data_IF_789644868423
#
_entry.id   IF_789644868423
#
_cell.length_a   1.000
_cell.length_b   1.000
_cell.length_c   1.000
_cell.angle_alpha   90.00
_cell.angle_beta   90.00
_cell.angle_gamma   90.00
#
_symmetry.space_group_name_H-M   'P 1'
#
loop_
_entity.id
_entity.type
_entity.pdbx_description
1 polymer ?
#
# COMPACT_ATOMS: atom_id res chain seq x y z
N UNK A 1 29.66 -23.99 8.22
CA UNK A 1 28.20 -23.95 8.67
C UNK A 1 28.02 -22.83 10.24
N UNK A 2 28.57 -23.26 11.13
CA UNK A 2 28.33 -22.29 12.24
C UNK A 2 28.87 -21.19 12.30
N UNK A 3 30.01 -20.69 11.54
CA UNK A 3 30.89 -19.61 11.32
C UNK A 3 29.58 -18.30 9.96
N UNK A 4 29.30 -19.33 9.70
CA UNK A 4 27.58 -18.25 8.82
C UNK A 4 26.72 -18.23 9.39
N UNK A 5 26.10 -18.93 10.05
CA UNK A 5 24.96 -18.92 11.08
C UNK A 5 25.62 -17.38 12.39
N UNK A 6 26.04 -17.91 12.84
CA UNK A 6 26.99 -16.18 13.35
C UNK A 6 27.67 -15.03 12.83
N UNK A 7 27.52 -14.76 11.97
CA UNK A 7 27.81 -13.56 10.98
C UNK A 7 26.12 -13.44 10.63
N UNK A 8 25.35 -13.82 10.18
CA UNK A 8 24.13 -13.89 9.86
C UNK A 8 23.17 -13.39 11.36
N UNK A 9 23.53 -14.16 12.34
CA UNK A 9 22.52 -13.87 14.16
C UNK A 9 23.50 -12.47 14.04
N UNK A 10 24.55 -11.85 13.83
CA UNK A 10 25.36 -10.44 13.99
C UNK A 10 24.33 -9.32 13.36
N UNK A 11 24.27 -9.65 11.58
CA UNK A 11 23.81 -8.91 10.93
C UNK A 11 22.59 -8.91 11.29
N UNK A 12 21.18 -9.76 11.57
CA UNK A 12 20.05 -9.68 12.40
C UNK A 12 20.47 -8.47 13.01
N UNK A 13 21.07 -9.17 14.31
CA UNK A 13 20.84 -8.11 15.41
C UNK A 13 20.84 -6.49 15.49
N UNK A 14 22.37 -6.67 14.48
CA UNK A 14 22.50 -4.81 14.35
C UNK A 14 20.91 -4.16 13.39
N UNK A 15 20.59 -5.23 12.18
CA UNK A 15 19.75 -4.85 11.50
C UNK A 15 18.16 -4.56 12.17
N UNK A 16 17.69 -5.41 12.84
CA UNK A 16 17.12 -4.98 13.48
C UNK A 16 17.11 -3.98 14.61
N UNK A 17 17.89 -4.09 15.07
CA UNK A 17 17.99 -2.41 16.34
C UNK A 17 17.82 -1.67 15.38
N UNK A 18 18.70 -1.36 14.43
CA UNK A 18 18.63 -0.13 13.64
C UNK A 18 17.23 0.14 12.62
N UNK A 19 17.10 -1.07 12.45
CA UNK A 19 15.33 -0.78 11.64
C UNK A 19 13.88 -0.64 12.82
N UNK A 20 14.46 -0.90 14.01
CA UNK A 20 13.55 -1.00 15.30
C UNK A 20 13.28 0.66 15.73
N UNK A 21 15.00 1.26 15.56
CA UNK A 21 15.25 2.44 16.48
C UNK A 21 14.61 3.32 14.89
N UNK A 22 14.41 3.19 13.60
CA UNK A 22 14.09 3.74 12.14
C UNK A 22 12.79 3.88 11.97
N UNK A 23 11.93 2.93 12.42
CA UNK A 23 10.36 2.60 12.81
C UNK A 23 9.91 3.45 13.74
N UNK A 24 10.32 3.42 15.05
CA UNK A 24 10.02 4.28 16.26
C UNK A 24 10.64 6.20 15.75
N UNK A 25 11.15 5.95 14.96
CA UNK A 25 10.95 7.50 14.70
C UNK A 25 10.10 8.16 13.75
N UNK A 26 9.85 6.97 12.87
CA UNK A 26 8.73 7.12 11.80
C UNK A 26 7.16 7.29 12.70
N UNK A 27 7.13 6.48 13.48
CA UNK A 27 6.14 6.89 14.41
C UNK A 27 5.74 8.22 15.09
N UNK A 28 6.90 9.25 15.38
CA UNK A 28 7.11 10.43 16.12
C UNK A 28 7.37 11.18 15.04
N UNK A 29 7.08 11.15 13.96
CA UNK A 29 7.66 11.98 12.81
C UNK A 29 6.24 12.12 11.81
N UNK A 30 5.29 13.01 11.74
CA UNK A 30 4.67 12.72 10.88
C UNK A 30 4.63 13.08 9.66
N UNK A 31 5.94 13.30 8.90
CA UNK A 31 6.12 13.39 7.79
C UNK A 31 7.49 12.32 7.47
N UNK A 32 7.70 11.52 8.39
CA UNK A 32 7.84 9.79 7.72
C UNK A 32 6.85 9.23 7.90
N UNK A 33 5.97 9.04 8.93
CA UNK A 33 4.81 8.66 9.36
C UNK A 33 4.11 8.53 7.80
N UNK A 34 4.32 9.99 7.30
CA UNK A 34 2.77 10.33 5.85
C UNK A 34 3.97 9.31 4.92
N UNK A 35 4.79 9.53 4.69
CA UNK A 35 5.94 9.04 3.38
C UNK A 35 5.45 7.25 2.92
N UNK A 36 4.99 6.47 4.12
CA UNK A 36 4.78 4.94 3.76
C UNK A 36 3.16 5.21 3.03
N UNK A 37 2.35 6.13 3.73
CA UNK A 37 1.36 6.27 2.97
C UNK A 37 1.04 6.98 1.90
N UNK A 38 2.30 8.06 1.43
CA UNK A 38 1.64 8.45 0.43
C UNK A 38 1.94 7.36 -0.92
N UNK A 39 1.30 8.58 -1.67
CA UNK A 39 0.74 7.52 -2.96
C UNK A 39 1.60 7.45 -4.25
N UNK A 40 2.92 7.85 -3.91
CA UNK A 40 3.67 7.93 -5.05
C UNK A 40 5.27 7.01 -4.32
N UNK A 41 5.55 6.98 -3.22
CA UNK A 41 6.41 6.84 -2.43
C UNK A 41 6.77 5.33 -1.97
N UNK A 42 5.82 4.21 -2.10
CA UNK A 42 5.94 2.73 -1.05
C UNK A 42 7.54 2.82 -1.29
N UNK A 43 7.94 3.09 -2.48
CA UNK A 43 9.60 2.02 -2.97
C UNK A 43 10.51 2.78 -2.14
N UNK A 44 10.44 4.78 -2.16
CA UNK A 44 11.30 5.03 -1.23
C UNK A 44 11.20 4.70 0.18
N UNK A 45 10.48 4.43 0.84
CA UNK A 45 9.72 3.76 2.32
C UNK A 45 10.62 2.50 2.18
N UNK A 46 10.26 1.56 1.13
CA UNK A 46 11.28 0.76 1.44
C UNK A 46 12.22 0.97 1.59
N UNK A 47 13.39 1.19 0.56
CA UNK A 47 14.64 1.55 0.87
C UNK A 47 15.25 2.53 2.25
N UNK A 48 14.24 3.40 2.72
CA UNK A 48 14.56 3.99 4.23
C UNK A 48 14.98 2.82 5.52
N UNK A 49 13.33 2.01 5.18
CA UNK A 49 13.14 1.53 6.31
C UNK A 49 13.85 -0.09 5.97
N UNK A 50 14.08 -0.82 5.73
CA UNK A 50 14.83 -2.13 5.07
C UNK A 50 16.20 -1.98 4.54
N UNK A 51 16.25 -1.02 3.31
CA UNK A 51 17.61 -1.41 2.61
C UNK A 51 18.57 -0.50 3.32
N UNK A 52 18.65 0.95 4.13
CA UNK A 52 19.45 1.71 4.65
C UNK A 52 19.68 1.07 5.94
N UNK A 53 19.09 0.49 7.17
CA UNK A 53 19.26 -0.30 8.08
C UNK A 53 20.07 -1.70 7.17
N UNK A 54 19.90 -2.65 6.52
CA UNK A 54 20.69 -3.19 5.81
C UNK A 54 22.11 -3.16 5.75
N UNK A 55 22.22 -1.85 5.13
CA UNK A 55 23.70 -1.49 4.16
C UNK A 55 24.54 -0.74 5.79
N UNK A 56 23.54 -0.48 6.74
CA UNK A 56 24.37 0.10 7.90
C UNK A 56 24.28 -1.18 8.84
N UNK A 57 24.04 -2.28 9.01
CA UNK A 57 24.61 -3.29 9.58
C UNK A 57 25.52 -3.92 9.18
N UNK A 58 25.66 -4.06 7.81
CA UNK A 58 26.41 -4.51 6.97
C UNK A 58 27.90 -3.98 7.23
N UNK A 59 28.15 -2.75 7.38
CA UNK A 59 29.44 -1.85 7.71
C UNK A 59 29.91 -1.69 9.18
N UNK A 60 28.88 -1.88 10.28
CA UNK A 60 28.90 -1.59 11.48
C UNK A 60 29.48 -2.87 11.73
N UNK A 61 28.74 -4.55 10.80
CA UNK A 61 29.52 -6.02 11.58
C UNK A 61 30.40 -5.95 12.16
N UNK A 62 31.30 -5.80 11.06
CA UNK A 62 33.11 -5.75 11.50
C UNK A 62 33.10 -5.53 12.68
N UNK A 63 32.65 -4.23 13.53
CA UNK A 63 33.08 -4.09 14.74
C UNK A 63 32.46 -5.03 16.01
N UNK A 64 31.82 -5.78 15.87
CA UNK A 64 31.24 -6.27 16.73
C UNK A 64 31.86 -7.94 16.59
N UNK A 65 32.16 -8.54 17.13
CA UNK A 65 32.75 -9.86 17.49
C UNK A 65 31.52 -11.14 17.19
N UNK A 66 32.07 -11.34 15.99
CA UNK A 66 30.62 -12.51 15.68
C UNK A 66 31.13 -13.85 16.65
N UNK A 67 32.10 -14.09 17.46
CA UNK A 67 32.13 -15.77 18.27
C UNK A 67 30.99 -14.82 19.42
N UNK A 68 30.37 -13.65 19.81
CA UNK A 68 29.31 -13.88 20.74
C UNK A 68 28.37 -13.87 20.07
N UNK A 69 27.91 -14.57 19.32
CA UNK A 69 26.87 -14.34 18.17
C UNK A 69 27.04 -16.43 17.84
N UNK A 70 28.25 -17.33 17.82
CA UNK A 70 28.35 -18.43 17.99
C UNK A 70 27.87 -19.39 18.87
N UNK A 71 26.37 -19.65 19.11
CA UNK A 71 26.07 -20.32 19.84
C UNK A 71 24.94 -21.26 19.32
N UNK A 72 24.84 -22.78 19.50
CA UNK A 72 23.38 -23.15 19.68
C UNK A 72 22.35 -22.48 19.31
N UNK A 73 22.05 -21.79 20.71
CA UNK A 73 20.72 -21.05 20.84
C UNK A 73 20.54 -20.08 20.31
N UNK A 74 21.64 -18.74 20.31
CA UNK A 74 21.28 -18.05 18.99
C UNK A 74 20.96 -18.54 17.70
N UNK A 75 21.68 -19.60 17.09
CA UNK A 75 21.01 -20.31 16.17
C UNK A 75 19.65 -20.17 15.95
N UNK A 76 19.35 -21.28 17.15
CA UNK A 76 17.46 -21.13 17.28
C UNK A 76 17.10 -20.15 17.19
N UNK A 77 17.39 -19.39 17.80
CA UNK A 77 16.26 -18.15 17.71
C UNK A 77 16.36 -16.85 16.61
N UNK A 78 17.38 -16.97 16.35
CA UNK A 78 17.58 -16.61 15.09
C UNK A 78 16.57 -17.27 13.68
N UNK A 79 16.45 -18.58 13.64
CA UNK A 79 15.51 -19.45 13.38
C UNK A 79 14.38 -19.06 13.22
N UNK A 80 14.02 -19.00 14.66
CA UNK A 80 12.86 -18.92 14.94
C UNK A 80 12.16 -17.54 14.65
N UNK A 81 13.11 -16.70 14.33
CA UNK A 81 12.71 -15.02 13.94
C UNK A 81 12.44 -15.45 12.96
N UNK A 82 13.36 -15.49 12.23
CA UNK A 82 13.22 -15.29 10.70
C UNK A 82 12.18 -16.38 10.13
N UNK A 83 11.72 -17.55 10.51
CA UNK A 83 10.46 -18.43 10.12
C UNK A 83 8.98 -17.14 10.58
N UNK A 84 9.08 -16.62 12.06
CA UNK A 84 8.50 -15.74 12.31
C UNK A 84 7.71 -14.55 11.17
N UNK A 85 8.76 -13.83 10.73
CA UNK A 85 9.14 -12.80 9.55
C UNK A 85 8.93 -13.55 8.47
N UNK A 86 9.01 -14.73 7.97
CA UNK A 86 8.05 -14.93 6.33
C UNK A 86 6.91 -15.55 6.99
N UNK A 87 6.59 -16.32 8.01
CA UNK A 87 4.72 -15.84 7.92
C UNK A 87 4.20 -14.56 8.40
N UNK A 88 4.65 -13.93 9.03
CA UNK A 88 3.96 -12.50 8.93
C UNK A 88 4.06 -11.84 7.42
N UNK A 89 4.86 -12.11 6.77
CA UNK A 89 4.96 -11.47 5.17
C UNK A 89 4.05 -12.27 4.46
N UNK A 90 3.87 -13.43 4.63
CA UNK A 90 2.98 -13.81 3.61
C UNK A 90 1.60 -13.90 4.38
N UNK A 91 1.60 -14.14 5.70
CA UNK A 91 -0.26 -13.20 6.04
C UNK A 91 -0.15 -11.94 6.01
N UNK A 92 0.72 -11.17 5.64
CA UNK A 92 0.96 -9.66 5.32
C UNK A 92 0.55 -9.82 3.26
N UNK A 93 0.81 -10.83 3.01
CA UNK A 93 0.65 -10.51 1.22
C UNK A 93 -1.62 -11.03 1.27
N UNK A 94 -1.61 -12.31 2.27
CA UNK A 94 -3.10 -12.69 2.56
C UNK A 94 -4.09 -11.56 3.04
N UNK A 95 -3.61 -10.67 3.97
CA UNK A 95 -4.33 -9.88 4.30
C UNK A 95 -4.36 -8.28 3.66
N UNK A 96 -3.22 -7.89 3.51
CA UNK A 96 -3.01 -6.46 3.08
C UNK A 96 -3.33 -6.27 1.08
N UNK A 97 -2.97 -7.43 0.86
CA UNK A 97 -2.81 -7.56 -0.82
C UNK A 97 -1.23 -7.40 -0.97
N UNK A 98 -0.12 -6.97 -0.42
CA UNK A 98 1.12 -6.53 -0.42
C UNK A 98 1.70 -6.98 0.99
N UNK A 99 3.31 -7.02 0.60
CA UNK A 99 4.36 -7.92 1.46
C UNK A 99 4.98 -6.80 2.57
N UNK A 100 5.39 -5.58 1.86
CA UNK A 100 6.32 -4.84 3.10
C UNK A 100 5.24 -3.54 3.27
N UNK A 101 4.86 -2.90 2.07
CA UNK A 101 4.51 -1.69 2.16
C UNK A 101 2.81 -1.69 1.06
N UNK A 102 2.31 -0.26 1.27
CA UNK A 102 0.73 -0.64 -0.01
C UNK A 102 1.23 -0.25 -1.05
N UNK A 103 0.82 -0.58 -2.04
CA UNK A 103 1.53 -0.01 -3.70
C UNK A 103 1.15 1.42 -4.07
N UNK A 104 2.55 1.77 -4.60
CA UNK A 104 2.25 2.53 -5.27
C UNK A 104 0.81 2.96 -5.96
N UNK A 105 0.62 4.28 -6.42
CA UNK A 105 -0.50 4.44 -7.55
C UNK A 105 0.18 4.31 -9.15
N UNK A 106 -0.52 3.55 -9.71
CA UNK A 106 0.08 2.98 -11.14
C UNK A 106 1.19 3.92 -11.53
N UNK A 107 2.69 3.14 -11.74
CA UNK A 107 3.53 4.66 -12.64
C UNK A 107 3.00 5.06 -14.07
N UNK A 108 2.58 4.56 -14.39
CA UNK A 108 1.61 4.81 -15.58
C UNK A 108 1.20 5.96 -15.78
N UNK A 109 0.93 6.59 -14.58
CA UNK A 109 -0.11 7.55 -14.35
C UNK A 109 1.01 9.22 -14.64
N UNK A 110 2.49 8.67 -14.57
CA UNK A 110 3.08 9.72 -14.40
C UNK A 110 3.27 10.09 -16.19
N UNK A 111 2.97 9.64 -17.20
CA UNK A 111 2.92 9.98 -18.34
C UNK A 111 1.42 11.27 -18.31
N UNK A 112 0.21 11.22 -17.49
CA UNK A 112 -0.65 12.44 -17.78
C UNK A 112 -0.11 13.40 -17.34
N UNK A 113 -1.00 14.48 -18.19
CA UNK A 113 -0.91 15.97 -18.33
C UNK A 113 -1.83 16.83 -17.67
N UNK A 114 -2.95 16.44 -18.71
CA UNK A 114 -3.96 17.11 -18.50
C UNK A 114 -5.37 16.68 -18.24
N UNK A 115 -5.73 16.55 -16.79
CA UNK A 115 -7.47 16.57 -16.77
C UNK A 115 -8.38 17.02 -17.58
N UNK A 116 -9.12 16.05 -18.45
CA UNK A 116 -9.83 16.80 -19.08
C UNK A 116 -11.03 16.12 -18.88
N UNK A 117 -11.46 15.11 -18.00
CA UNK A 117 -13.08 14.62 -17.88
C UNK A 117 -13.26 14.11 -16.50
N UNK A 118 -14.16 13.84 -15.64
CA UNK A 118 -14.16 12.60 -14.40
C UNK A 118 -15.82 12.50 -14.90
N UNK A 119 -16.19 11.27 -14.05
CA UNK A 119 -17.22 10.56 -13.76
C UNK A 119 -17.12 9.73 -12.36
N UNK A 120 -18.14 10.15 -11.78
CA UNK A 120 -18.00 9.25 -10.21
C UNK A 120 -19.60 8.09 -10.55
N UNK A 121 -19.64 6.92 -10.14
CA UNK A 121 -20.68 6.31 -10.48
C UNK A 121 -20.27 5.82 -8.38
N UNK A 122 -22.19 5.41 -8.19
CA UNK A 122 -22.38 5.03 -6.86
C UNK A 122 -23.41 4.15 -7.37
N UNK A 123 -23.02 2.84 -6.21
CA UNK A 123 -24.21 2.29 -5.78
C UNK A 123 -25.57 2.58 -4.73
N UNK A 124 -26.62 3.04 -5.02
CA UNK A 124 -27.54 2.93 -4.60
C UNK A 124 -27.96 2.02 -3.10
N UNK A 125 -27.73 2.79 -1.79
CA UNK A 125 -28.43 1.50 -0.51
C UNK A 125 -29.20 1.24 -1.02
N UNK A 126 -29.82 0.45 0.08
CA UNK A 126 -28.96 -0.84 0.83
C UNK A 126 -28.39 -1.76 -0.61
N UNK A 127 -28.72 -1.87 -1.48
CA UNK A 127 -28.95 -3.51 -2.00
C UNK A 127 -28.91 -3.58 -3.96
N UNK A 128 -28.70 -1.98 -4.31
CA UNK A 128 -28.96 -2.19 -5.89
C UNK A 128 -27.22 -2.09 -6.18
N UNK A 129 -26.81 -3.28 -6.78
CA UNK A 129 -25.61 -3.73 -6.83
C UNK A 129 -24.96 -3.04 -8.31
N UNK A 130 -25.85 -2.50 -9.12
CA UNK A 130 -25.13 -1.76 -10.36
C UNK A 130 -25.24 -0.21 -10.07
N UNK A 131 -23.92 0.02 -10.70
CA UNK A 131 -23.39 1.07 -10.44
C UNK A 131 -24.18 2.00 -11.31
N UNK A 132 -24.73 3.36 -10.72
CA UNK A 132 -25.26 4.56 -11.32
C UNK A 132 -24.54 5.91 -11.61
N UNK A 133 -24.18 6.54 -12.51
CA UNK A 133 -24.04 7.63 -12.38
C UNK A 133 -23.87 8.62 -11.73
N UNK A 134 -23.10 9.29 -10.80
CA UNK A 134 -23.34 9.88 -9.64
C UNK A 134 -22.69 11.31 -10.39
N UNK A 135 -23.97 12.61 -11.22
CA UNK A 135 -23.25 13.94 -10.92
C UNK A 135 -23.27 14.52 -9.60
N UNK A 136 -23.25 14.49 -8.58
CA UNK A 136 -22.75 15.06 -7.33
C UNK A 136 -21.65 15.25 -7.58
N UNK A 137 -21.02 16.54 -7.45
CA UNK A 137 -19.62 16.71 -7.22
C UNK A 137 -19.44 16.89 -5.63
N UNK A 138 -20.25 16.95 -4.83
CA UNK A 138 -20.05 17.47 -3.47
C UNK A 138 -19.78 16.72 -2.48
N UNK A 139 -20.18 15.47 -3.18
CA UNK A 139 -20.36 13.83 -1.90
C UNK A 139 -19.11 13.29 -1.64
N UNK A 140 -17.96 13.37 -2.06
CA UNK A 140 -17.05 12.79 -1.99
C UNK A 140 -15.72 13.67 -1.84
N UNK A 141 -15.86 15.11 -2.29
CA UNK A 141 -14.40 15.43 -1.98
C UNK A 141 -14.05 16.12 -0.53
N UNK A 142 -15.14 16.38 0.62
CA UNK A 142 -15.29 16.66 1.74
C UNK A 142 -14.17 15.80 2.90
N UNK A 143 -13.80 14.38 2.37
CA UNK A 143 -13.02 14.24 3.82
C UNK A 143 -11.61 14.07 3.40
N UNK A 144 -11.19 15.93 3.53
CA UNK A 144 -9.88 16.29 3.18
C UNK A 144 -9.07 15.91 4.43
N UNK A 145 -8.89 15.08 4.88
CA UNK A 145 -7.58 14.45 6.01
C UNK A 145 -6.57 13.97 5.20
N UNK A 146 -5.49 14.55 4.48
CA UNK A 146 -4.50 14.49 3.64
C UNK A 146 -3.80 12.90 4.66
N UNK A 147 -3.99 12.74 5.95
CA UNK A 147 -3.55 11.45 6.28
C UNK A 147 -4.53 10.30 6.79
N UNK A 148 -5.43 10.43 6.82
CA UNK A 148 -6.69 9.18 6.71
C UNK A 148 -6.32 7.70 6.19
N UNK A 149 -5.60 6.90 6.91
CA UNK A 149 -4.95 5.52 6.15
C UNK A 149 -6.19 4.55 5.60
N UNK A 150 -7.88 5.59 5.90
CA UNK A 150 -9.09 5.05 5.29
C UNK A 150 -9.84 6.25 4.24
N UNK A 151 -8.93 6.72 3.46
CA UNK A 151 -9.62 8.16 2.64
C UNK A 151 -10.04 7.54 1.32
N UNK A 152 -11.00 6.86 1.60
CA UNK A 152 -11.78 5.58 0.43
C UNK A 152 -11.76 6.29 -0.96
N UNK A 153 -11.89 7.52 -1.77
CA UNK A 153 -11.78 7.86 -2.63
C UNK A 153 -10.46 9.01 -3.24
N UNK A 154 -8.95 9.19 -2.40
CA UNK A 154 -8.76 9.98 -2.32
C UNK A 154 -7.15 10.26 -2.94
N UNK A 155 -6.58 8.56 -3.57
CA UNK A 155 -5.14 8.47 -4.00
C UNK A 155 -4.64 9.42 -5.08
N UNK A 156 -6.01 9.25 -6.28
CA UNK A 156 -5.37 10.07 -7.59
C UNK A 156 -5.91 11.32 -7.31
N UNK A 157 -6.72 11.71 -6.42
CA UNK A 157 -6.77 13.03 -5.81
C UNK A 157 -5.61 13.68 -5.32
N UNK A 158 -4.50 13.21 -4.58
CA UNK A 158 -3.71 13.61 -3.75
C UNK A 158 -2.48 13.49 -5.12
N UNK A 159 -2.71 12.66 -5.87
CA UNK A 159 -1.25 12.84 -6.98
C UNK A 159 -1.93 14.09 -7.68
N UNK A 160 -3.02 14.52 -8.09
CA UNK A 160 -2.96 15.33 -8.94
C UNK A 160 -2.56 16.59 -8.22
N UNK A 161 -3.05 16.92 -6.75
CA UNK A 161 -2.59 17.96 -6.20
C UNK A 161 -0.94 17.90 -5.86
N UNK A 162 -0.36 16.80 -5.76
CA UNK A 162 1.14 16.77 -5.37
C UNK A 162 2.12 17.13 -6.93
N UNK A 163 1.29 16.79 -8.12
CA UNK A 163 1.80 17.11 -9.42
C UNK A 163 1.37 18.06 -9.99
N UNK A 164 0.43 18.93 -9.05
CA UNK A 164 -0.07 20.47 -9.99
C UNK A 164 -0.91 19.92 -11.30
N UNK A 165 -1.35 18.84 -11.41
CA UNK A 165 -2.09 18.31 -12.68
C UNK A 165 -3.12 19.33 -12.55
N UNK A 166 -3.09 20.46 -13.25
CA UNK A 166 -4.20 21.63 -13.77
C UNK A 166 -4.50 22.31 -11.87
N UNK A 167 -4.04 23.12 -11.58
CA UNK A 167 -4.14 23.87 -10.38
C UNK A 167 -5.51 23.67 -9.43
N UNK A 168 -6.29 23.95 -10.36
CA UNK A 168 -7.41 24.21 -9.83
C UNK A 168 -8.54 22.89 -10.49
N UNK A 169 -8.34 21.73 -10.58
CA UNK A 169 -9.01 20.58 -10.97
C UNK A 169 -10.37 20.35 -10.06
N UNK A 170 -10.08 20.16 -8.86
CA UNK A 170 -11.35 20.20 -7.84
C UNK A 170 -12.81 21.55 -8.34
N UNK A 171 -12.24 22.35 -8.69
CA UNK A 171 -13.13 23.75 -9.49
C UNK A 171 -13.63 23.04 -10.71
N UNK A 172 -12.52 22.65 -11.39
CA UNK A 172 -13.03 22.40 -13.33
C UNK A 172 -13.98 20.97 -13.24
N UNK A 173 -13.88 19.58 -12.17
CA UNK A 173 -14.93 19.12 -12.41
C UNK A 173 -15.98 19.59 -11.79
N UNK A 174 -16.50 20.04 -11.23
CA UNK A 174 -17.68 20.55 -10.64
C UNK A 174 -18.16 21.30 -12.13
N UNK A 175 -17.65 21.80 -13.18
CA UNK A 175 -18.47 22.18 -14.52
C UNK A 175 -18.68 21.42 -15.19
N UNK A 176 -20.33 21.17 -15.64
CA UNK A 176 -20.48 20.54 -16.81
C UNK A 176 -19.29 19.58 -17.69
N UNK A 177 -18.65 20.81 -18.30
CA UNK A 177 -17.82 20.41 -19.57
C UNK A 177 -16.50 18.92 -19.34
N UNK A 178 -16.29 19.27 -17.83
CA UNK A 178 -15.33 18.06 -17.33
C UNK A 178 -16.06 16.75 -17.16
N UNK A 179 -18.08 16.60 -17.40
CA UNK A 179 -18.30 15.15 -16.74
C UNK A 179 -17.93 14.66 -18.18
N UNK A 180 -17.19 13.25 -17.91
CA UNK A 180 -17.30 12.33 -18.78
C UNK A 180 -18.18 11.71 -19.41
N UNK A 181 -18.60 11.39 -20.52
CA UNK A 181 -19.36 11.35 -20.89
C UNK A 181 -20.18 9.66 -20.48
N UNK A 182 -21.17 9.44 -20.27
CA UNK A 182 -22.17 8.35 -19.66
C UNK A 182 -21.68 7.34 -20.06
N UNK A 183 -22.28 7.03 -21.47
CA UNK A 183 -22.30 5.99 -22.13
C UNK A 183 -21.06 5.34 -22.01
N UNK A 184 -19.76 5.87 -22.16
CA UNK A 184 -18.08 6.10 -22.14
C UNK A 184 -18.06 5.37 -21.04
N UNK A 185 -17.95 6.09 -19.90
CA UNK A 185 -18.08 5.54 -18.50
C UNK A 185 -18.59 3.90 -18.17
N UNK A 186 -19.72 3.72 -18.80
CA UNK A 186 -20.59 2.60 -18.63
C UNK A 186 -19.59 1.62 -19.39
N UNK A 187 -19.15 2.18 -20.59
CA UNK A 187 -18.59 0.90 -21.41
C UNK A 187 -16.94 0.76 -20.97
N UNK A 188 -16.22 1.59 -20.37
CA UNK A 188 -14.88 1.20 -19.66
C UNK A 188 -15.32 0.55 -18.54
N UNK A 189 -16.40 0.55 -17.63
CA UNK A 189 -16.78 -0.34 -16.64
C UNK A 189 -17.02 -1.62 -16.85
N UNK A 190 -17.92 -1.80 -17.98
CA UNK A 190 -18.41 -3.63 -18.43
C UNK A 190 -17.21 -3.66 -19.05
N UNK A 191 -16.04 -3.28 -19.73
CA UNK A 191 -14.54 -3.50 -20.04
C UNK A 191 -14.08 -3.96 -18.39
N UNK A 192 -13.76 -3.46 -17.62
CA UNK A 192 -13.37 -3.96 -16.65
C UNK A 192 -14.17 -4.90 -15.86
N UNK A 193 -15.10 -5.03 -15.74
CA UNK A 193 -15.93 -6.37 -14.94
C UNK A 193 -15.75 -7.35 -15.65
N UNK A 194 -15.89 -7.20 -17.12
CA UNK A 194 -15.87 -8.45 -17.96
C UNK A 194 -14.39 -9.16 -18.10
N UNK A 195 -13.04 -8.30 -17.73
CA UNK A 195 -11.87 -8.57 -17.89
C UNK A 195 -11.43 -9.29 -16.33
N UNK A 196 -11.62 -8.65 -15.53
CA UNK A 196 -11.09 -8.37 -13.95
C UNK A 196 -12.13 -9.29 -13.08
N UNK A 197 -11.63 -9.67 -12.04
CA UNK A 197 -12.01 -10.77 -10.78
C UNK A 197 -12.51 -9.88 -9.67
N UNK A 198 -13.18 -9.07 -9.07
CA UNK A 198 -13.27 -8.85 -7.74
C UNK A 198 -13.42 -9.77 -6.89
N UNK A 199 -13.22 -9.24 -5.52
CA UNK A 199 -13.25 -9.99 -4.05
C UNK A 199 -14.63 -9.65 -3.97
N UNK A 200 -15.31 -11.49 -3.19
CA UNK A 200 -16.24 -11.17 -3.22
C UNK A 200 -16.58 -11.00 -1.16
N UNK A 201 -17.53 -10.33 -1.43
CA UNK A 201 -17.82 -10.13 0.07
C UNK A 201 -18.50 -11.31 0.94
N UNK A 202 -18.04 -11.41 2.08
CA UNK A 202 -18.27 -13.16 3.07
C UNK A 202 -20.02 -12.94 3.38
N UNK A 203 -21.09 -14.07 3.03
CA UNK A 203 -22.53 -13.43 2.82
C UNK A 203 -23.43 -13.23 3.54
N UNK A 204 -22.68 -12.48 4.98
CA UNK A 204 -23.04 -11.45 5.63
C UNK A 204 -23.11 -10.31 5.13
N UNK A 205 -22.14 -9.74 4.80
CA UNK A 205 -21.81 -8.48 4.37
C UNK A 205 -22.50 -7.86 2.86
N UNK A 206 -23.59 -8.92 2.38
CA UNK A 206 -24.80 -8.78 1.16
C UNK A 206 -23.49 -9.27 -0.36
N UNK A 207 -24.21 -8.99 -1.21
CA UNK A 207 -23.69 -9.83 -2.36
C UNK A 207 -22.71 -8.95 -3.40
N UNK A 208 -22.94 -7.75 -3.56
CA UNK A 208 -22.44 -6.31 -4.00
C UNK A 208 -20.95 -6.27 -3.91
N UNK A 209 -20.02 -6.07 -4.96
CA UNK A 209 -18.51 -6.20 -5.39
C UNK A 209 -18.36 -4.82 -5.08
N UNK A 210 -18.81 -4.05 -5.92
CA UNK A 210 -18.23 -2.59 -5.32
C UNK A 210 -19.25 -1.83 -5.24
N UNK A 211 -18.73 -0.61 -4.34
CA UNK A 211 -19.98 0.53 -3.82
C UNK A 211 -19.27 1.85 -4.35
N UNK A 212 -18.41 2.11 -4.58
CA UNK A 212 -18.05 3.47 -5.63
C UNK A 212 -16.96 3.12 -6.30
N UNK A 213 -17.26 3.69 -7.33
CA UNK A 213 -16.06 3.85 -8.91
C UNK A 213 -15.86 4.94 -9.66
N UNK A 214 -14.68 5.55 -9.30
CA UNK A 214 -14.18 6.88 -9.62
C UNK A 214 -13.22 6.76 -11.31
N UNK A 215 -13.85 7.44 -12.29
CA UNK A 215 -13.10 7.50 -13.54
C UNK A 215 -12.38 8.93 -13.88
N UNK A 216 -11.22 9.06 -14.11
CA UNK A 216 -10.82 10.15 -14.19
C UNK A 216 -10.02 9.84 -16.03
N UNK A 217 -10.44 11.25 -16.98
CA UNK A 217 -10.01 10.45 -18.23
C UNK A 217 -8.63 11.83 -18.51
N UNK A 218 -7.92 11.29 -18.51
CA UNK A 218 -6.59 12.56 -18.88
C UNK A 218 -5.66 12.38 -20.46
N UNK A 219 -5.02 13.16 -20.46
CA UNK A 219 -4.13 13.25 -21.71
C UNK A 219 -2.77 13.48 -21.48
N UNK A 220 -1.93 12.97 -21.94
CA UNK A 220 -0.47 12.92 -22.24
C UNK A 220 0.08 14.47 -23.08
N UNK A 221 1.46 14.47 -23.36
CA UNK A 221 2.25 15.34 -23.93
C UNK A 221 1.72 15.06 -25.73
N UNK A 222 0.97 13.82 -26.03
CA UNK A 222 1.01 13.50 -27.19
C UNK A 222 -0.68 14.01 -27.49
N UNK A 223 -1.49 14.00 -26.83
CA UNK A 223 -2.71 13.82 -26.71
C UNK A 223 -3.40 12.38 -26.92
N UNK A 224 -2.74 11.35 -26.55
CA UNK A 224 -3.09 10.02 -26.07
C UNK A 224 -3.97 9.97 -25.04
N UNK A 225 -5.56 9.46 -25.00
CA UNK A 225 -5.90 9.35 -23.74
C UNK A 225 -5.44 8.75 -22.73
N UNK A 226 -5.50 8.77 -21.73
CA UNK A 226 -5.17 7.74 -20.30
C UNK A 226 -6.85 8.20 -19.72
N UNK A 227 -7.71 6.88 -18.99
CA UNK A 227 -8.57 6.59 -17.70
C UNK A 227 -7.79 6.07 -16.81
N UNK A 228 -7.72 6.89 -15.47
CA UNK A 228 -7.25 6.28 -14.17
C UNK A 228 -8.94 5.75 -13.87
N UNK A 229 -9.10 4.72 -13.15
CA UNK A 229 -10.22 4.44 -12.67
C UNK A 229 -9.85 3.46 -11.59
N UNK A 230 -10.76 3.60 -10.30
CA UNK A 230 -10.73 3.23 -9.54
C UNK A 230 -12.01 2.47 -8.41
N UNK A 231 -11.65 1.61 -7.64
CA UNK A 231 -13.07 0.91 -7.31
C UNK A 231 -12.85 0.47 -5.66
N UNK A 232 -13.78 0.95 -4.77
CA UNK A 232 -14.03 0.94 -3.44
C UNK A 232 -14.76 -0.67 -3.68
N UNK A 233 -14.51 -1.17 -2.75
CA UNK A 233 -16.26 -2.67 -2.68
C UNK A 233 -16.60 -1.92 -1.04
N UNK A 234 -17.79 -2.60 -1.03
CA UNK A 234 -18.62 -2.66 0.76
C UNK A 234 -17.26 -3.32 1.48
N UNK A 235 -17.62 -3.68 2.48
CA UNK A 235 -17.14 -4.50 3.22
C UNK A 235 -17.06 -6.13 2.95
N UNK A 236 -15.91 -6.43 2.85
CA UNK A 236 -15.71 -7.86 2.30
C UNK A 236 -16.08 -8.99 3.70
N UNK A 237 -15.66 -8.53 4.95
CA UNK A 237 -15.73 -8.99 5.92
C UNK A 237 -15.34 -8.01 7.42
N UNK A 238 -15.86 -8.33 8.41
CA UNK A 238 -15.52 -6.95 9.32
C UNK A 238 -14.55 -5.97 9.43
N UNK A 239 -14.90 -5.04 9.04
CA UNK A 239 -14.03 -3.58 8.75
C UNK A 239 -13.04 -3.95 7.40
N UNK A 240 -13.12 -4.97 6.92
CA UNK A 240 -12.00 -5.34 5.95
C UNK A 240 -12.63 -4.49 4.25
N UNK A 241 -12.13 -4.11 3.56
CA UNK A 241 -12.46 -3.35 2.19
C UNK A 241 -11.27 -3.56 1.18
N UNK A 242 -10.98 -3.94 -0.11
CA UNK A 242 -10.84 -3.38 -0.94
C UNK A 242 -10.75 -2.85 -1.26
N UNK A 243 -9.63 -1.83 -2.58
CA UNK A 243 -9.66 -0.76 -3.15
C UNK A 243 -8.68 -1.46 -4.79
N UNK A 244 -9.34 -0.91 -5.99
CA UNK A 244 -8.92 -1.47 -7.19
C UNK A 244 -8.37 -0.20 -8.00
N UNK A 245 -7.30 -0.47 -8.41
CA UNK A 245 -6.67 0.79 -9.22
C UNK A 245 -6.71 0.16 -10.48
N UNK A 246 -7.26 1.10 -11.63
CA UNK A 246 -6.23 0.60 -13.34
C UNK A 246 -6.24 1.93 -14.22
N UNK A 247 -4.99 1.67 -14.85
CA UNK A 247 -4.83 2.65 -16.02
C UNK A 247 -5.12 1.88 -17.37
N UNK A 248 -6.16 2.69 -18.11
CA UNK A 248 -6.79 1.76 -19.18
C UNK A 248 -5.72 2.84 -20.32
N UNK A 249 -5.81 2.18 -21.93
CA UNK A 249 -5.53 3.18 -22.52
C UNK A 249 -6.40 2.89 -23.75
N UNK A 250 -7.36 3.41 -24.51
CA UNK A 250 -7.82 3.74 -25.97
C UNK A 250 -6.40 2.66 -26.78
N UNK A 251 -6.93 1.85 -27.38
CA UNK A 251 -5.85 1.10 -28.60
C UNK A 251 -7.25 0.86 -29.88
N UNK A 252 -7.37 0.93 -31.06
CA UNK A 252 -7.78 0.38 -31.91
C UNK A 252 -8.91 -0.55 -31.82
N UNK A 253 -8.52 -1.19 -31.16
CA UNK A 253 -9.66 -2.51 -30.57
C UNK A 253 -10.62 -2.13 -29.41
N UNK A 254 -10.47 -0.93 -28.88
CA UNK A 254 -10.93 -0.44 -27.46
C UNK A 254 -10.23 -0.42 -26.56
N UNK A 255 -10.75 -0.50 -24.85
CA UNK A 255 -9.77 -0.67 -24.16
C UNK A 255 -8.65 -1.65 -24.03
N UNK A 256 -7.99 -1.56 -23.07
CA UNK A 256 -7.02 -2.24 -22.88
C UNK A 256 -6.15 -2.05 -21.51
N UNK A 257 -6.70 -2.77 -20.54
CA UNK A 257 -5.58 -2.58 -19.15
C UNK A 257 -4.50 -2.53 -19.53
N UNK A 258 -3.44 -1.30 -19.19
CA UNK A 258 -2.01 -1.05 -19.22
C UNK A 258 -1.20 -1.54 -17.54
N UNK A 259 -2.43 -1.31 -16.59
CA UNK A 259 -1.47 -1.35 -15.29
C UNK A 259 -2.61 -1.63 -14.37
N UNK A 260 -2.55 -2.81 -12.77
CA UNK A 260 -3.56 -2.63 -12.16
C UNK A 260 -3.66 -2.75 -10.84
N UNK A 261 -3.71 -2.00 -9.93
CA UNK A 261 -3.89 -2.07 -8.23
C UNK A 261 -4.29 -2.88 -7.70
N UNK A 262 -4.10 -3.69 -6.66
CA UNK A 262 -5.05 -3.92 -5.29
C UNK A 262 -4.32 -3.83 -4.31
N UNK A 263 -5.77 -3.70 -2.90
CA UNK A 263 -4.83 -3.75 -2.07
C UNK A 263 -6.03 -3.58 -1.10
N UNK A 264 -5.61 -3.85 -0.05
CA UNK A 264 -6.93 -3.99 1.70
C UNK A 264 -6.86 -3.12 2.39
N UNK A 265 -7.62 -2.67 3.04
CA UNK A 265 -7.47 -1.71 4.42
C UNK A 265 -8.73 -2.13 5.35
N UNK A 266 -8.53 -1.69 6.73
CA UNK A 266 -9.22 -2.22 7.47
C UNK A 266 -9.80 -0.83 7.90
N UNK A 267 -10.96 -0.83 8.17
CA UNK A 267 -11.93 0.96 9.40
C UNK A 267 -11.30 0.74 10.58
N UNK A 268 -11.64 -0.63 11.15
CA UNK A 268 -11.44 -0.94 12.78
C UNK A 268 -10.84 -2.31 12.98
N UNK A 269 -10.06 -2.37 14.40
CA UNK A 269 -9.83 -4.01 14.86
C UNK A 269 -8.20 -3.84 13.96
N UNK A 270 -7.46 -4.49 12.91
CA UNK A 270 -5.99 -4.79 12.49
C UNK A 270 -5.84 -3.30 11.75
N UNK A 271 -6.41 -2.48 12.42
CA UNK A 271 -6.07 -0.99 11.32
C UNK A 271 -4.47 -0.68 11.51
N UNK A 272 -3.76 -0.39 10.74
CA UNK A 272 -2.32 -0.21 10.73
C UNK A 272 -1.43 -0.70 11.36
N UNK A 273 -2.02 -2.63 11.73
CA UNK A 273 -0.59 -3.62 12.12
C UNK A 273 -0.14 -3.89 10.50
N UNK A 274 -0.10 -3.14 9.77
CA UNK A 274 1.21 -3.67 8.31
C UNK A 274 2.23 -4.47 8.88
N UNK A 275 2.67 -5.21 8.36
CA UNK A 275 4.39 -5.72 8.32
C UNK A 275 5.54 -5.26 9.23
N UNK A 276 5.41 -3.92 8.94
CA UNK A 276 7.08 -2.91 9.60
C UNK A 276 6.38 -2.97 10.96
N UNK A 277 4.89 -2.89 11.13
CA UNK A 277 4.43 -2.58 12.93
C UNK A 277 4.81 -3.78 13.17
N UNK A 278 4.21 -4.85 12.57
CA UNK A 278 3.93 -6.12 13.38
C UNK A 278 5.37 -6.41 13.42
N UNK A 279 6.56 -6.30 12.87
CA UNK A 279 7.60 -6.96 12.81
C UNK A 279 8.67 -6.17 13.82
N UNK A 280 7.90 -4.68 13.86
CA UNK A 280 8.49 -4.04 15.65
C UNK A 280 8.70 -4.83 16.55
N UNK A 281 7.36 -5.38 17.05
CA UNK A 281 7.56 -6.32 18.03
C UNK A 281 7.91 -7.07 17.92
N UNK A 282 8.50 -8.31 17.17
CA UNK A 282 9.19 -9.33 17.18
C UNK A 282 10.65 -8.97 16.87
N UNK A 283 11.02 -7.36 16.14
CA UNK A 283 12.57 -6.88 16.44
C UNK A 283 13.16 -7.13 18.30
N UNK A 284 12.11 -6.02 18.85
CA UNK A 284 12.51 -5.94 20.44
C UNK A 284 12.52 -7.00 21.00
N UNK A 285 11.81 -8.51 20.92
CA UNK A 285 11.82 -9.38 21.23
C UNK A 285 13.25 -10.20 20.77
N UNK A 286 13.23 -10.20 19.55
CA UNK A 286 14.70 -11.14 19.24
C UNK A 286 15.78 -10.17 19.83
N UNK A 287 16.02 -8.43 19.76
CA UNK A 287 16.95 -8.24 20.13
C UNK A 287 17.42 -8.10 21.44
N UNK A 288 16.22 -8.19 22.38
CA UNK A 288 16.03 -8.81 23.89
C UNK A 288 16.71 -9.96 23.88
N UNK A 289 16.22 -11.51 23.66
CA UNK A 289 16.55 -12.68 23.62
C UNK A 289 18.57 -12.56 23.09
N UNK A 290 18.30 -12.13 21.89
CA UNK A 290 20.06 -12.10 21.34
C UNK A 290 21.33 -11.28 22.44
N UNK A 291 20.68 -10.23 23.31
CA UNK A 291 21.52 -9.51 24.02
C UNK A 291 21.58 -10.85 25.38
N UNK A 292 20.40 -11.37 25.72
CA UNK A 292 20.98 -12.40 26.75
C UNK A 292 21.62 -13.49 26.37
N UNK A 293 21.42 -13.48 25.69
CA UNK A 293 22.53 -15.17 24.72
C UNK A 293 23.98 -14.52 24.52
N UNK A 294 24.31 -13.73 24.10
CA UNK A 294 25.74 -12.65 23.98
C UNK A 294 26.34 -12.70 25.38
N UNK A 295 25.60 -12.03 26.14
CA UNK A 295 26.01 -11.90 27.65
C UNK A 295 26.48 -13.78 28.61
N UNK A 296 25.60 -14.20 27.97
CA UNK A 296 25.67 -15.91 28.38
C UNK A 296 26.93 -16.33 28.07
N UNK A 297 27.19 -15.86 26.84
CA UNK A 297 28.28 -16.69 25.67
C UNK A 297 29.30 -15.97 25.88
N UNK A 298 29.81 -14.60 26.41
CA UNK A 298 30.82 -14.01 27.15
C UNK A 298 31.42 -14.24 28.60
N UNK A 299 30.24 -14.93 29.61
CA UNK A 299 30.59 -15.22 30.51
C UNK A 299 31.58 -16.63 30.63
N UNK A 300 31.10 -17.56 29.50
CA UNK A 300 31.99 -18.87 28.85
C UNK A 300 33.51 -18.93 28.18
N UNK A 301 33.77 -17.85 27.61
CA UNK A 301 34.71 -17.55 27.36
C UNK A 301 35.74 -16.68 27.97
#
# INVERSE_FOLDING_TARGET
MKKFSALLSRFLFLFTTLHSLLLLVTLLSKELYGLRYHHSDSFVSDILLYLVPAIAAAFIGPLVRHTDFDSTKHRAVTIAYLSIGLIILLWSQSHWGYYLSRPSIPNSIREVRQLVSALYFRSPYPYNCNLEPNNDPNLDLYTTNRDSYDSKGSRIEYYMDDMRIDEDWREKIKKPAFRLNTAKGIAIHDFIEKNYTFERPEKVYGPCFVWNSQIYEFTNDLGKRIYYVSYSTPQLSNDHYAYYEFIIHENETGYKIHQSNRFFYDVAGVEGLEFPFIMLIFNVLYISASRVMVRMNRIRT
#
